data_IF_789712829604
#
_entry.id   IF_789712829604
#
_cell.length_a   1.000
_cell.length_b   1.000
_cell.length_c   1.000
_cell.angle_alpha   90.00
_cell.angle_beta   90.00
_cell.angle_gamma   90.00
#
_symmetry.space_group_name_H-M   'P 1'
#
loop_
_entity.id
_entity.type
_entity.pdbx_description
1 polymer ?
#
# COMPACT_ATOMS: atom_id res chain seq x y z
N UNK A 1 16.59 17.06 -13.77
CA UNK A 1 15.24 16.91 -14.47
C UNK A 1 15.00 15.18 -14.41
N UNK A 2 16.03 14.34 -14.87
CA UNK A 2 15.69 12.96 -15.15
C UNK A 2 15.87 12.33 -13.89
N UNK A 3 16.77 12.47 -12.84
CA UNK A 3 16.76 11.98 -11.45
C UNK A 3 14.98 11.80 -10.94
N UNK A 4 14.47 13.23 -10.90
CA UNK A 4 13.15 13.32 -10.13
C UNK A 4 12.09 13.03 -10.98
N UNK A 5 12.05 12.70 -12.61
CA UNK A 5 11.37 11.92 -13.24
C UNK A 5 11.13 11.12 -12.82
N UNK A 6 12.06 10.04 -12.52
CA UNK A 6 12.43 8.46 -12.13
C UNK A 6 11.50 8.55 -10.96
N UNK A 7 11.99 9.58 -10.42
CA UNK A 7 11.96 9.27 -8.65
C UNK A 7 10.15 9.54 -8.62
N UNK A 8 9.31 9.94 -9.02
CA UNK A 8 7.91 10.78 -9.59
C UNK A 8 7.31 9.16 -10.57
N UNK A 9 7.98 8.70 -10.94
CA UNK A 9 7.52 7.84 -11.70
C UNK A 9 7.29 6.29 -10.79
N UNK A 10 8.60 6.11 -10.47
CA UNK A 10 8.45 5.15 -9.38
C UNK A 10 7.62 5.13 -8.23
N UNK A 11 7.59 6.17 -7.85
CA UNK A 11 6.43 6.88 -6.38
C UNK A 11 4.86 6.26 -7.33
N UNK A 12 4.35 7.01 -7.95
CA UNK A 12 3.24 6.88 -8.71
C UNK A 12 3.11 5.42 -9.25
N UNK A 13 4.38 4.41 -9.70
CA UNK A 13 4.31 3.36 -9.60
C UNK A 13 3.53 2.18 -8.31
N UNK A 14 4.17 2.71 -7.45
CA UNK A 14 4.34 2.10 -5.74
C UNK A 14 2.92 2.48 -5.28
N UNK A 15 2.69 3.20 -5.80
CA UNK A 15 1.14 3.52 -4.62
C UNK A 15 0.04 2.39 -5.72
N UNK A 16 0.54 2.99 -6.59
CA UNK A 16 -0.43 1.89 -7.71
C UNK A 16 -0.28 0.61 -7.66
N UNK A 17 0.78 -0.13 -7.14
CA UNK A 17 0.77 -1.61 -6.80
C UNK A 17 0.41 -1.74 -5.21
N UNK A 18 0.66 -0.66 -4.54
CA UNK A 18 0.23 -0.65 -3.22
C UNK A 18 -1.59 -0.72 -2.85
N UNK A 19 -2.21 0.30 -4.02
CA UNK A 19 -3.90 0.12 -3.71
C UNK A 19 -4.05 -0.89 -4.53
N UNK A 20 -3.91 -1.50 -5.30
CA UNK A 20 -4.39 -2.77 -6.41
C UNK A 20 -4.33 -3.74 -4.71
N UNK A 21 -3.14 -4.36 -4.46
CA UNK A 21 -2.95 -5.45 -3.49
C UNK A 21 -2.42 -6.40 -4.16
N UNK A 22 -1.95 -7.49 -3.73
CA UNK A 22 -1.31 -8.87 -4.14
C UNK A 22 -2.20 -9.92 -3.49
N UNK A 23 -2.50 -10.05 -2.48
CA UNK A 23 -2.89 -10.78 -1.57
C UNK A 23 -4.27 -11.05 -1.26
N UNK A 24 -4.91 -10.10 -1.01
CA UNK A 24 -6.31 -9.85 -0.01
C UNK A 24 -5.68 -10.17 1.21
N UNK A 25 -6.50 -9.68 2.18
CA UNK A 25 -6.77 -10.03 3.88
C UNK A 25 -8.44 -10.61 4.10
N UNK A 26 -8.76 -10.87 5.28
CA UNK A 26 -9.53 -10.88 6.14
C UNK A 26 -9.73 -9.72 7.40
N UNK A 27 -10.55 -8.73 7.16
CA UNK A 27 -10.59 -7.67 8.00
C UNK A 27 -11.67 -8.09 9.02
N UNK A 28 -11.22 -8.21 11.06
CA UNK A 28 -11.92 -8.60 11.73
C UNK A 28 -13.06 -7.51 12.14
N UNK A 29 -14.32 -7.84 12.85
CA UNK A 29 -14.67 -7.00 13.14
C UNK A 29 -14.26 -6.48 14.70
N UNK A 30 -13.15 -6.68 15.08
CA UNK A 30 -12.31 -6.09 15.97
C UNK A 30 -11.25 -4.52 14.99
N UNK A 31 -11.43 -4.70 13.75
CA UNK A 31 -10.17 -3.75 12.90
C UNK A 31 -8.93 -4.66 12.87
N UNK A 32 -8.65 -5.51 12.68
CA UNK A 32 -7.39 -6.70 12.92
C UNK A 32 -7.43 -7.21 11.61
N UNK A 33 -6.36 -7.37 10.80
CA UNK A 33 -6.07 -7.94 9.54
C UNK A 33 -5.79 -9.23 9.85
N UNK A 34 -6.38 -10.18 9.05
CA UNK A 34 -5.50 -11.76 9.29
C UNK A 34 -5.16 -12.20 7.98
N UNK A 35 -4.24 -12.30 7.83
CA UNK A 35 -3.59 -12.50 6.02
C UNK A 35 -3.00 -14.10 6.05
N UNK A 36 -2.82 -14.54 5.16
CA UNK A 36 -3.15 -16.43 4.61
C UNK A 36 -1.20 -16.57 4.45
N UNK A 37 -1.24 -17.78 4.72
CA UNK A 37 0.12 -18.08 4.02
C UNK A 37 0.70 -19.58 4.62
N UNK A 38 1.80 -20.43 4.23
CA UNK A 38 2.09 -21.54 4.40
C UNK A 38 3.34 -21.36 5.07
N UNK A 39 3.88 -22.19 5.67
CA UNK A 39 5.39 -22.09 5.97
C UNK A 39 6.01 -23.16 4.60
N UNK A 40 6.93 -22.78 4.22
CA UNK A 40 8.07 -23.30 2.88
C UNK A 40 9.23 -23.24 4.01
N UNK A 41 10.27 -24.49 3.77
CA UNK A 41 11.24 -24.36 4.16
C UNK A 41 12.08 -24.41 2.85
N UNK A 42 12.94 -23.15 3.28
CA UNK A 42 14.52 -22.49 2.26
C UNK A 42 15.22 -22.86 3.13
N UNK A 43 16.27 -23.35 2.59
CA UNK A 43 17.71 -23.53 2.99
C UNK A 43 18.05 -24.11 4.29
N UNK A 44 16.74 -24.78 4.64
CA UNK A 44 16.27 -25.43 6.24
C UNK A 44 15.65 -24.73 7.38
N UNK A 45 15.74 -23.45 6.85
CA UNK A 45 14.37 -22.57 7.64
C UNK A 45 13.40 -23.07 7.39
N UNK A 46 12.26 -23.00 8.35
CA UNK A 46 11.12 -22.69 8.19
C UNK A 46 10.59 -20.92 8.01
N UNK A 47 9.79 -20.80 7.03
CA UNK A 47 9.20 -19.14 6.36
C UNK A 47 8.42 -19.22 5.94
N UNK A 48 7.33 -18.30 6.66
CA UNK A 48 6.07 -18.02 6.56
C UNK A 48 5.78 -17.29 5.35
N UNK A 49 5.33 -17.88 4.13
CA UNK A 49 5.34 -17.66 2.82
C UNK A 49 3.73 -16.65 2.79
N UNK A 50 3.04 -15.78 2.29
CA UNK A 50 1.95 -15.63 1.68
C UNK A 50 1.34 -15.65 0.67
N UNK A 51 -0.02 -16.32 0.79
CA UNK A 51 -0.89 -17.00 -0.24
C UNK A 51 -2.28 -16.16 -0.59
N UNK A 52 -1.83 -15.78 -2.08
CA UNK A 52 -3.10 -15.21 -2.24
C UNK A 52 -4.67 -15.19 -2.15
N UNK A 53 -5.72 -15.05 -1.74
CA UNK A 53 -6.96 -15.63 -1.17
C UNK A 53 -7.39 -16.11 -3.02
N UNK A 54 -7.03 -15.18 -3.69
CA UNK A 54 -7.33 -16.22 -5.03
C UNK A 54 -7.30 -17.19 -5.37
N UNK A 55 -5.62 -17.81 -4.84
CA UNK A 55 -5.11 -19.51 -4.71
C UNK A 55 -5.86 -19.90 -4.00
N UNK A 56 -6.93 -19.99 -3.28
CA UNK A 56 -7.85 -20.97 -2.89
C UNK A 56 -9.08 -20.79 -1.80
N UNK A 57 -9.74 -20.01 -2.16
CA UNK A 57 -10.96 -19.30 -2.34
C UNK A 57 -11.47 -19.24 -3.43
N UNK A 58 -13.06 -19.68 -3.64
CA UNK A 58 -13.82 -20.22 -4.60
C UNK A 58 -14.89 -19.45 -4.67
N UNK A 59 -15.03 -18.23 -5.06
CA UNK A 59 -16.06 -16.97 -5.35
C UNK A 59 -17.53 -17.53 -5.52
N UNK A 60 -19.02 -17.57 -4.95
CA UNK A 60 -20.21 -17.49 -5.07
C UNK A 60 -20.63 -16.50 -5.51
N UNK A 61 -21.40 -16.54 -6.60
CA UNK A 61 -21.70 -15.26 -7.01
C UNK A 61 -23.35 -15.05 -6.49
N UNK A 62 -24.00 -16.45 -6.78
CA UNK A 62 -25.64 -16.45 -6.44
C UNK A 62 -26.12 -15.50 -6.17
N UNK A 63 -25.55 -14.65 -5.16
CA UNK A 63 -26.77 -13.84 -4.23
C UNK A 63 -26.14 -12.47 -4.01
N UNK A 64 -25.28 -12.17 -4.68
CA UNK A 64 -24.69 -10.88 -4.84
C UNK A 64 -25.24 -9.24 -5.52
N UNK A 65 -26.15 -8.62 -5.17
CA UNK A 65 -26.41 -7.75 -5.01
C UNK A 65 -25.84 -6.56 -5.58
N UNK A 66 -25.71 -5.87 -6.54
CA UNK A 66 -25.09 -4.62 -6.75
C UNK A 66 -25.43 -3.16 -6.70
N UNK A 67 -25.92 -2.65 -5.54
CA UNK A 67 -26.31 -1.32 -5.70
C UNK A 67 -25.86 -0.17 -6.08
N UNK A 68 -25.86 0.25 -7.46
CA UNK A 68 -25.57 2.10 -7.06
C UNK A 68 -26.13 3.01 -6.87
N UNK A 69 -25.61 3.70 -6.29
CA UNK A 69 -25.83 4.69 -5.58
C UNK A 69 -25.04 6.03 -5.95
N UNK A 70 -25.94 6.55 -6.62
CA UNK A 70 -25.69 7.91 -7.37
C UNK A 70 -25.87 9.34 -6.28
N UNK A 71 -25.23 9.51 -5.81
CA UNK A 71 -25.20 10.83 -5.30
C UNK A 71 -24.29 12.04 -5.57
N UNK A 72 -24.79 12.65 -6.02
CA UNK A 72 -24.39 14.50 -6.38
C UNK A 72 -23.50 14.34 -7.79
N UNK A 73 -22.47 15.76 -7.31
CA UNK A 73 -21.12 15.95 -8.03
C UNK A 73 -20.22 15.04 -7.95
N UNK A 74 -20.19 14.22 -7.12
CA UNK A 74 -18.93 13.56 -6.79
C UNK A 74 -19.31 12.07 -6.33
N UNK A 75 -19.32 11.28 -7.65
CA UNK A 75 -19.56 9.73 -8.00
C UNK A 75 -18.68 9.13 -7.16
N UNK A 76 -19.37 8.59 -5.52
CA UNK A 76 -19.16 7.91 -4.53
C UNK A 76 -19.42 6.22 -5.47
N UNK A 77 -18.81 5.94 -6.62
CA UNK A 77 -19.01 4.44 -6.46
C UNK A 77 -19.34 3.34 -5.63
N UNK A 78 -20.50 2.90 -5.13
CA UNK A 78 -20.24 1.71 -3.91
C UNK A 78 -19.00 1.32 -4.50
N UNK A 79 -18.53 0.93 -3.60
CA UNK A 79 -16.95 -0.04 -3.65
C UNK A 79 -17.74 -1.33 -4.23
N UNK A 80 -17.49 -1.90 -5.54
CA UNK A 80 -17.95 -3.17 -5.91
C UNK A 80 -17.67 -4.19 -4.86
N UNK A 81 -18.84 -4.86 -4.97
CA UNK A 81 -19.14 -5.93 -3.85
C UNK A 81 -17.56 -6.66 -3.93
N UNK A 82 -17.42 -7.10 -2.18
CA UNK A 82 -15.93 -7.57 -2.52
C UNK A 82 -15.98 -8.91 -3.36
N UNK A 83 -14.97 -9.60 -3.94
CA UNK A 83 -14.80 -10.52 -4.80
C UNK A 83 -15.07 -11.52 -4.17
N UNK A 84 -14.54 -11.70 -2.63
CA UNK A 84 -14.31 -12.94 -2.07
C UNK A 84 -15.39 -12.93 -0.95
N UNK A 85 -16.73 -13.42 -0.33
CA UNK A 85 -17.84 -13.61 0.70
C UNK A 85 -16.36 -14.37 2.45
N UNK A 86 -16.41 -13.77 3.53
CA UNK A 86 -16.21 -14.50 4.36
C UNK A 86 -16.24 -16.28 4.38
N UNK A 87 -17.43 -16.29 3.81
CA UNK A 87 -18.22 -17.59 3.83
C UNK A 87 -17.25 -18.86 3.10
N UNK A 88 -16.71 -17.74 1.27
CA UNK A 88 -15.92 -18.34 0.59
C UNK A 88 -14.50 -18.89 1.31
N UNK A 89 -14.21 -17.75 2.03
CA UNK A 89 -12.77 -17.98 2.00
C UNK A 89 -12.59 -19.05 3.20
N UNK A 90 -13.76 -18.96 4.47
CA UNK A 90 -13.74 -19.99 5.47
C UNK A 90 -14.07 -21.60 4.66
N UNK A 91 -14.37 -22.01 3.56
CA UNK A 91 -14.74 -23.00 2.57
C UNK A 91 -13.18 -23.48 2.13
N UNK A 92 -12.68 -22.00 1.57
CA UNK A 92 -11.30 -22.63 1.03
C UNK A 92 -10.69 -22.86 2.22
N UNK A 93 -10.41 -21.76 2.76
CA UNK A 93 -9.06 -22.32 4.02
C UNK A 93 -9.43 -23.78 5.01
N UNK A 94 -10.55 -24.45 4.70
CA UNK A 94 -10.79 -25.37 5.66
C UNK A 94 -10.79 -26.85 4.30
N UNK A 95 -10.61 -26.77 3.41
CA UNK A 95 -10.59 -27.50 1.82
C UNK A 95 -9.18 -27.31 2.14
N UNK A 96 -8.23 -26.43 2.51
CA UNK A 96 -6.72 -26.60 2.01
C UNK A 96 -6.27 -26.71 3.48
N UNK A 97 -5.25 -27.39 4.44
CA UNK A 97 -4.80 -27.56 5.26
C UNK A 97 -3.48 -27.32 5.50
N UNK A 98 -2.96 -26.95 4.56
CA UNK A 98 -1.51 -26.43 4.99
C UNK A 98 -1.33 -24.67 4.95
N UNK A 99 -2.30 -24.15 4.76
CA UNK A 99 -2.96 -22.71 4.77
C UNK A 99 -3.59 -22.21 6.38
N UNK A 100 -2.92 -21.67 6.78
CA UNK A 100 -2.89 -21.18 8.01
C UNK A 100 -2.93 -19.17 7.91
N UNK A 101 -3.39 -18.72 9.22
CA UNK A 101 -3.55 -17.26 9.23
C UNK A 101 -2.86 -16.78 10.44
N UNK A 102 -2.02 -15.73 9.56
CA UNK A 102 -1.17 -14.61 10.36
C UNK A 102 -2.19 -13.29 10.92
N UNK A 103 -2.04 -13.28 12.55
CA UNK A 103 -2.48 -12.18 12.82
C UNK A 103 -1.54 -10.75 12.76
N UNK A 104 -1.57 -9.98 12.94
CA UNK A 104 -1.40 -8.90 13.70
C UNK A 104 -0.87 -8.39 15.00
N UNK A 105 -1.07 -9.59 15.45
CA UNK A 105 -0.21 -9.73 16.80
C UNK A 105 1.13 -10.03 16.89
N UNK A 106 1.90 -9.11 17.47
CA UNK A 106 3.68 -9.41 17.69
C UNK A 106 3.88 -10.47 18.55
N UNK A 107 4.78 -11.51 18.58
CA UNK A 107 5.07 -12.37 19.33
C UNK A 107 6.12 -11.83 19.80
N UNK A 108 7.20 -12.40 21.19
CA UNK A 108 7.84 -12.34 21.73
C UNK A 108 9.08 -12.02 21.21
N UNK A 109 9.41 -12.61 20.11
CA UNK A 109 10.77 -12.51 19.26
C UNK A 109 10.30 -11.17 17.92
N UNK A 110 9.27 -10.88 18.57
CA UNK A 110 9.09 -9.43 17.40
C UNK A 110 8.48 -9.88 15.83
N UNK A 111 8.21 -10.90 16.04
CA UNK A 111 7.01 -11.31 14.63
C UNK A 111 6.36 -11.40 14.77
N UNK A 112 5.46 -11.23 13.77
CA UNK A 112 3.81 -11.42 13.63
C UNK A 112 3.18 -12.84 14.03
N UNK A 113 2.44 -13.16 14.91
CA UNK A 113 1.85 -14.68 15.48
C UNK A 113 1.18 -15.44 14.39
N UNK A 114 1.20 -16.52 13.88
CA UNK A 114 0.82 -17.14 12.85
C UNK A 114 -0.11 -18.03 14.13
N UNK A 115 -1.26 -18.37 13.71
CA UNK A 115 -2.34 -19.30 14.45
C UNK A 115 -2.24 -20.54 13.98
N UNK A 116 -2.52 -21.31 15.07
CA UNK A 116 -2.50 -22.82 14.57
C UNK A 116 -4.05 -22.91 13.98
N UNK A 117 -4.11 -24.28 13.17
CA UNK A 117 -5.41 -24.36 12.30
C UNK A 117 -6.14 -24.24 13.09
N UNK A 118 -6.56 -25.13 14.62
CA UNK A 118 -7.76 -24.86 14.97
C UNK A 118 -8.48 -23.14 15.15
N UNK A 119 -7.01 -22.60 15.67
CA UNK A 119 -7.52 -20.86 15.72
C UNK A 119 -7.28 -20.50 14.48
N UNK A 120 -7.17 -20.73 13.66
CA UNK A 120 -7.51 -20.12 11.92
C UNK A 120 -8.65 -20.13 11.57
N UNK A 121 -9.37 -21.26 11.56
CA UNK A 121 -10.61 -21.43 11.20
C UNK A 121 -11.73 -20.77 11.96
N UNK A 122 -11.50 -21.15 13.76
CA UNK A 122 -12.51 -19.82 14.74
C UNK A 122 -12.50 -18.59 14.35
N UNK A 123 -11.09 -18.07 14.03
CA UNK A 123 -10.96 -16.82 14.35
C UNK A 123 -11.65 -16.00 12.66
N UNK A 124 -11.73 -16.89 11.65
CA UNK A 124 -12.30 -16.65 10.60
C UNK A 124 -13.54 -16.56 10.64
N UNK A 125 -14.41 -17.69 11.38
CA UNK A 125 -15.98 -17.83 11.25
C UNK A 125 -15.72 -17.11 12.33
N UNK A 126 -15.75 -16.59 13.55
CA UNK A 126 -16.32 -15.87 14.78
C UNK A 126 -16.02 -14.39 14.17
N UNK A 127 -14.98 -13.90 13.96
CA UNK A 127 -14.63 -12.51 13.66
C UNK A 127 -14.20 -12.27 12.81
N UNK A 128 -14.35 -13.27 11.33
CA UNK A 128 -14.21 -12.23 9.95
C UNK A 128 -15.59 -11.37 9.97
N UNK A 129 -15.37 -9.97 8.99
CA UNK A 129 -16.42 -9.08 8.96
C UNK A 129 -16.22 -8.72 7.08
N UNK A 130 -14.90 -8.75 6.26
CA UNK A 130 -14.68 -8.41 5.58
C UNK A 130 -13.87 -8.99 4.78
N UNK A 131 -13.70 -9.38 3.36
CA UNK A 131 -12.62 -9.24 2.94
C UNK A 131 -11.82 -8.30 2.10
N UNK A 132 -11.18 -8.07 2.00
CA UNK A 132 -10.34 -6.85 1.75
C UNK A 132 -9.08 -6.86 0.91
N UNK A 133 -9.30 -6.19 0.03
CA UNK A 133 -6.96 -5.95 -1.19
C UNK A 133 -6.81 -4.78 -1.07
N UNK A 134 -5.62 -4.59 -1.15
CA UNK A 134 -5.01 -3.79 -1.06
C UNK A 134 -4.72 -2.48 -0.32
N UNK A 135 -4.68 -1.44 -0.47
CA UNK A 135 -4.58 -0.22 0.52
C UNK A 135 -5.01 0.69 -0.07
N UNK A 136 -6.09 1.49 1.04
CA UNK A 136 -7.11 2.73 0.81
C UNK A 136 -6.98 3.79 1.93
N UNK A 137 -7.63 4.68 1.90
CA UNK A 137 -8.15 5.40 3.52
C UNK A 137 -9.16 4.71 4.31
N UNK A 138 -9.37 3.41 3.99
CA UNK A 138 -10.53 2.77 5.06
C UNK A 138 -9.53 1.08 5.43
N UNK A 139 -9.40 0.87 4.45
CA UNK A 139 -8.57 -0.42 4.77
C UNK A 139 -6.98 -0.35 4.38
N UNK A 140 -6.56 -1.67 5.12
CA UNK A 140 -5.37 -1.88 4.38
C UNK A 140 -5.02 -3.24 4.42
N UNK A 141 -4.40 -4.25 3.76
CA UNK A 141 -3.95 -5.46 3.19
C UNK A 141 -2.99 -5.69 4.24
N UNK A 142 -2.74 -5.01 4.59
CA UNK A 142 -0.52 -4.85 4.84
C UNK A 142 -0.33 -4.78 6.49
N UNK A 143 -1.50 -4.43 6.95
CA UNK A 143 -1.37 -4.45 8.33
C UNK A 143 -2.83 -2.88 8.85
N UNK A 144 -2.45 -2.04 9.65
CA UNK A 144 -2.89 -1.26 10.46
C UNK A 144 -3.47 0.02 9.30
N UNK A 145 -4.89 0.63 9.24
CA UNK A 145 -5.37 1.42 7.90
C UNK A 145 -4.59 2.71 8.29
N UNK A 146 -4.70 3.35 9.90
CA UNK A 146 -4.10 4.27 9.74
C UNK A 146 -2.01 4.69 8.99
N UNK A 147 -1.77 3.45 9.17
CA UNK A 147 -0.25 3.46 8.55
C UNK A 147 -0.39 3.39 7.24
N UNK A 148 -1.30 3.01 6.23
CA UNK A 148 -1.85 3.39 5.01
C UNK A 148 -2.18 4.94 4.83
N UNK A 149 -2.51 5.68 5.56
CA UNK A 149 -2.98 7.14 5.52
C UNK A 149 -1.91 8.04 5.84
N UNK A 150 -1.04 7.75 7.00
CA UNK A 150 -0.06 8.24 7.10
C UNK A 150 0.93 8.32 5.83
N UNK A 151 1.21 6.78 4.96
CA UNK A 151 2.16 6.58 3.85
C UNK A 151 1.80 7.68 2.72
N UNK A 152 0.50 7.50 2.64
CA UNK A 152 -0.54 8.12 0.67
C UNK A 152 -0.10 9.54 1.68
N UNK A 153 0.13 9.78 2.88
CA UNK A 153 -0.40 11.65 3.01
C UNK A 153 1.21 11.90 3.13
N UNK A 154 2.27 11.52 3.58
CA UNK A 154 3.42 11.48 3.83
C UNK A 154 3.98 11.41 2.09
N UNK A 155 4.03 10.82 1.79
CA UNK A 155 5.02 10.18 0.81
C UNK A 155 3.97 11.05 -0.38
N UNK A 156 2.87 11.28 -0.84
CA UNK A 156 2.25 12.13 -1.61
C UNK A 156 2.65 13.86 -1.51
N UNK A 157 2.99 14.20 -0.69
CA UNK A 157 3.21 15.47 0.01
C UNK A 157 5.05 15.69 -0.89
N UNK A 158 5.34 14.98 -0.12
CA UNK A 158 7.15 14.58 -1.04
C UNK A 158 6.99 14.49 -2.18
N UNK A 159 6.45 13.29 -2.65
CA UNK A 159 5.83 13.61 -4.35
C UNK A 159 5.70 14.57 -5.13
N UNK A 160 5.15 15.26 -4.30
CA UNK A 160 4.44 16.74 -5.04
C UNK A 160 5.52 17.70 -4.79
N UNK A 161 6.34 17.79 -4.20
CA UNK A 161 7.27 18.58 -3.69
C UNK A 161 8.58 18.17 -5.15
N UNK A 162 8.93 17.10 -4.75
CA UNK A 162 9.65 16.53 -5.70
C UNK A 162 9.25 16.83 -7.59
N UNK A 163 8.15 16.93 -7.64
CA UNK A 163 7.45 17.28 -9.21
C UNK A 163 7.36 18.54 -9.09
N UNK A 164 7.00 19.41 -8.38
CA UNK A 164 7.28 21.12 -8.12
C UNK A 164 9.12 21.30 -8.72
N UNK A 165 9.85 20.99 -8.36
CA UNK A 165 11.17 20.38 -8.13
C UNK A 165 11.52 20.17 -9.79
N UNK A 166 11.21 19.06 -9.90
CA UNK A 166 11.20 19.03 -11.87
C UNK A 166 10.56 20.12 -12.00
N UNK A 167 9.40 20.72 -12.08
CA UNK A 167 9.34 21.87 -12.78
C UNK A 167 9.87 22.47 -12.87
N UNK A 168 10.30 23.26 -11.84
CA UNK A 168 11.13 24.80 -11.79
C UNK A 168 12.51 24.50 -12.49
N UNK A 169 12.76 22.95 -12.56
CA UNK A 169 14.28 23.07 -13.25
C UNK A 169 13.85 22.95 -14.83
N UNK A 170 13.19 22.55 -15.22
CA UNK A 170 12.69 22.86 -16.72
C UNK A 170 12.29 24.08 -16.91
N UNK A 171 11.84 24.75 -16.09
CA UNK A 171 11.83 26.47 -16.40
C UNK A 171 13.35 27.27 -16.29
N UNK A 172 14.14 26.76 -15.61
CA UNK A 172 15.68 27.36 -15.07
C UNK A 172 16.47 27.00 -16.18
N UNK A 173 15.73 25.36 -17.23
CA UNK A 173 16.56 25.02 -17.86
C UNK A 173 16.64 25.45 -19.45
N UNK A 174 15.36 26.39 -19.36
CA UNK A 174 14.83 26.95 -20.75
C UNK A 174 15.19 28.15 -20.66
N UNK A 175 15.75 28.90 -19.27
CA UNK A 175 15.76 29.88 -19.52
C UNK A 175 17.77 30.40 -19.57
N UNK A 176 18.26 29.31 -19.07
CA UNK A 176 19.79 28.64 -19.31
C UNK A 176 19.72 29.01 -21.19
N UNK A 177 19.03 28.00 -21.55
CA UNK A 177 19.51 28.09 -22.95
C UNK A 177 19.38 29.43 -24.07
N UNK A 178 18.29 29.91 -23.11
CA UNK A 178 17.93 31.05 -23.97
C UNK A 178 18.61 32.58 -22.80
N UNK A 179 19.64 32.35 -22.41
CA UNK A 179 21.00 33.36 -22.20
C UNK A 179 20.25 34.43 -21.09
N UNK A 180 19.07 34.21 -20.20
CA UNK A 180 18.63 35.26 -19.80
C UNK A 180 19.47 35.67 -18.20
N UNK A 181 20.09 34.48 -18.23
CA UNK A 181 20.70 34.40 -16.72
C UNK A 181 21.90 35.26 -16.86
N UNK A 182 22.84 35.12 -18.18
CA UNK A 182 23.44 35.82 -19.08
C UNK A 182 23.69 37.28 -19.01
N UNK A 183 22.40 37.76 -19.98
CA UNK A 183 21.91 38.83 -19.99
C UNK A 183 21.61 39.51 -18.51
N UNK A 184 21.72 38.98 -17.42
CA UNK A 184 20.56 39.58 -16.17
C UNK A 184 22.22 39.75 -15.75
N UNK A 185 23.32 38.93 -15.89
CA UNK A 185 24.48 38.69 -14.78
C UNK A 185 24.17 38.19 -13.19
N UNK A 186 23.27 37.70 -12.83
CA UNK A 186 22.60 37.22 -11.92
C UNK A 186 21.87 35.87 -11.79
N UNK A 187 22.57 34.92 -10.80
CA UNK A 187 22.30 33.33 -11.09
C UNK A 187 21.59 32.92 -9.97
N UNK A 188 21.06 33.71 -9.07
CA UNK A 188 20.12 33.86 -7.75
C UNK A 188 19.38 32.35 -7.50
N UNK A 189 18.82 32.71 -8.57
CA UNK A 189 17.60 31.41 -9.01
C UNK A 189 18.05 30.03 -9.27
N UNK A 190 19.26 29.66 -9.45
CA UNK A 190 20.14 28.72 -9.85
C UNK A 190 20.24 28.24 -8.34
N UNK A 191 20.63 29.22 -7.56
CA UNK A 191 21.37 28.63 -6.60
C UNK A 191 20.19 28.36 -5.17
N UNK A 192 19.21 29.13 -5.28
CA UNK A 192 17.54 29.01 -5.14
C UNK A 192 17.03 27.40 -5.36
N UNK A 193 16.88 26.76 -6.22
CA UNK A 193 16.49 25.86 -6.72
C UNK A 193 17.60 24.82 -6.55
N UNK A 194 19.24 25.00 -6.20
CA UNK A 194 19.93 23.79 -5.47
C UNK A 194 19.63 23.40 -4.06
N UNK A 195 19.25 25.05 -3.01
CA UNK A 195 18.77 24.77 -2.05
C UNK A 195 17.09 24.46 -1.94
N UNK A 196 16.41 24.35 -2.47
CA UNK A 196 15.47 23.47 -2.69
C UNK A 196 15.37 22.01 -2.77
N UNK A 197 16.32 21.72 -3.79
CA UNK A 197 16.68 20.12 -3.65
C UNK A 197 17.16 19.69 -2.62
N UNK A 198 18.18 20.48 -2.15
CA UNK A 198 18.84 19.74 -0.33
C UNK A 198 17.74 19.55 0.26
N UNK A 199 16.69 20.58 0.47
CA UNK A 199 15.74 20.36 1.79
C UNK A 199 15.18 19.36 1.42
N UNK A 200 14.31 18.88 -0.11
CA UNK A 200 13.55 17.71 -0.61
C UNK A 200 14.93 16.62 -0.48
N UNK A 201 15.68 16.45 -0.53
CA UNK A 201 16.39 15.00 -0.13
C UNK A 201 16.51 15.13 1.44
N UNK A 202 16.85 15.89 1.80
CA UNK A 202 16.90 15.73 3.53
C UNK A 202 15.22 15.29 3.98
N UNK A 203 13.93 15.81 3.38
CA UNK A 203 12.77 15.28 3.69
C UNK A 203 12.68 14.24 3.44
N UNK A 204 13.36 13.47 2.53
CA UNK A 204 12.97 11.85 1.90
C UNK A 204 13.77 10.74 2.88
N UNK A 205 15.10 11.77 3.23
CA UNK A 205 15.70 10.63 4.23
C UNK A 205 15.21 10.10 5.44
N UNK A 206 14.34 11.61 5.90
CA UNK A 206 13.27 10.94 6.88
C UNK A 206 12.13 10.09 6.37
N UNK A 207 11.52 10.51 5.29
CA UNK A 207 10.38 9.45 5.04
C UNK A 207 11.01 8.09 5.27
N UNK A 208 11.71 7.87 4.25
CA UNK A 208 12.78 6.45 3.94
C UNK A 208 12.76 6.03 5.62
N UNK A 209 13.49 6.94 6.10
CA UNK A 209 14.02 5.48 7.52
C UNK A 209 12.40 5.28 7.59
N UNK A 210 11.74 6.21 8.27
CA UNK A 210 10.12 5.91 9.17
C UNK A 210 9.30 4.70 8.54
N UNK A 211 9.17 5.05 6.89
CA UNK A 211 8.91 3.67 6.37
C UNK A 211 9.06 2.57 5.34
N UNK A 212 10.29 2.88 5.56
CA UNK A 212 11.30 1.55 4.77
C UNK A 212 12.62 1.00 5.49
N UNK A 213 12.65 1.38 6.91
CA UNK A 213 13.88 0.72 7.62
C UNK A 213 13.33 0.46 8.86
N UNK A 214 11.82 0.72 9.32
CA UNK A 214 10.92 0.73 10.59
C UNK A 214 9.91 -0.62 10.44
#
# INVERSE_FOLDING_TARGET
>A
IIGGAIFVGSQAWEWATFIKGDYGAVQTKGGNILQFGTYVTNDGEEIFKRIAVEDFAVATYSDRVQHESKKGIWFKSESSLPEFSVEDIYSGLESNSSILVRSQIINNDGEKTVLSRAESLNQIKKNGKRYIKGANLEVNEYGASLFADFFFFITGFHGFHVFSGVVINIIIFFNVIIGTYERRKNYEMVEKVGLYWHFVDLVWVFVFTFFYLV
#
